data_IF_578338245088
#
_entry.id   IF_578338245088
#
_cell.length_a   1.000
_cell.length_b   1.000
_cell.length_c   1.000
_cell.angle_alpha   90.00
_cell.angle_beta   90.00
_cell.angle_gamma   90.00
#
_symmetry.space_group_name_H-M   'P 1'
#
loop_
_entity.id
_entity.type
_entity.pdbx_description
1 polymer ?
#
# COMPACT_ATOMS: atom_id res chain seq x y z
N UNK A 1 3.56 6.01 -13.32
CA UNK A 1 3.63 5.95 -12.25
C UNK A 1 4.09 4.80 -11.17
N UNK A 2 5.42 5.13 -10.46
CA UNK A 2 6.59 4.60 -9.95
C UNK A 2 5.89 3.79 -8.77
N UNK A 3 4.63 3.67 -8.14
CA UNK A 3 4.14 3.50 -7.10
C UNK A 3 3.37 2.26 -7.53
N UNK A 4 3.92 0.78 -6.85
CA UNK A 4 2.54 -0.23 -7.15
C UNK A 4 0.97 -0.14 -6.47
N UNK A 5 1.21 0.42 -5.20
CA UNK A 5 0.19 1.19 -4.27
C UNK A 5 -0.74 1.83 -5.08
N UNK A 6 0.07 2.60 -5.47
CA UNK A 6 -0.91 3.79 -6.05
C UNK A 6 -1.49 3.36 -7.55
N UNK A 7 -0.95 2.41 -8.35
CA UNK A 7 -1.47 2.03 -9.28
C UNK A 7 -2.42 0.84 -8.94
N UNK A 8 -2.43 0.31 -7.59
CA UNK A 8 -3.30 -0.87 -7.87
C UNK A 8 -4.74 -0.35 -7.11
N UNK A 9 -4.66 1.06 -6.68
CA UNK A 9 -5.59 1.81 -5.87
C UNK A 9 -6.36 2.66 -7.40
N UNK A 10 -5.70 2.91 -8.41
CA UNK A 10 -6.08 3.65 -9.70
C UNK A 10 -7.02 2.47 -9.96
N UNK A 11 -6.46 1.21 -10.43
CA UNK A 11 -7.15 -0.02 -11.34
C UNK A 11 -8.63 -0.47 -10.57
N UNK A 12 -8.14 -0.56 -9.44
CA UNK A 12 -9.10 -0.96 -7.97
C UNK A 12 -11.09 0.15 -8.80
N UNK A 13 -10.29 1.88 -8.46
CA UNK A 13 -10.97 2.35 -8.70
C UNK A 13 -11.65 2.09 -10.43
N UNK A 14 -11.02 2.21 -11.41
CA UNK A 14 -11.18 2.62 -12.63
C UNK A 14 -11.89 1.49 -13.08
N UNK A 15 -11.80 0.09 -12.54
CA UNK A 15 -12.43 -0.99 -12.65
C UNK A 15 -13.74 -1.31 -12.26
N UNK A 16 -13.66 -0.34 -10.87
CA UNK A 16 -14.87 -0.76 -9.91
C UNK A 16 -15.50 -1.47 -8.99
N UNK A 17 -13.73 -2.36 -8.82
CA UNK A 17 -13.86 -3.67 -8.12
C UNK A 17 -13.21 -3.33 -6.78
N UNK A 18 -13.49 -3.90 -5.77
CA UNK A 18 -13.08 -3.49 -4.36
C UNK A 18 -12.07 -5.24 -3.86
N UNK A 19 -11.36 -6.05 -4.45
CA UNK A 19 -10.67 -7.09 -4.37
C UNK A 19 -10.22 -7.42 -5.36
N UNK A 20 -8.87 -7.74 -5.22
CA UNK A 20 -7.46 -7.96 -5.80
C UNK A 20 -6.74 -9.76 -5.87
N UNK A 21 -7.13 -10.77 -6.68
CA UNK A 21 -6.45 -11.58 -5.97
C UNK A 21 -4.79 -11.85 -6.31
N UNK A 22 -4.15 -12.28 -5.70
CA UNK A 22 -2.73 -12.08 -5.28
C UNK A 22 -1.86 -13.91 -6.03
N UNK A 23 -1.34 -13.74 -6.73
CA UNK A 23 -0.83 -15.37 -7.24
C UNK A 23 0.62 -14.91 -7.35
N UNK A 24 0.96 -16.02 -7.16
CA UNK A 24 2.47 -16.54 -7.45
C UNK A 24 2.81 -16.38 -9.05
N UNK A 25 4.20 -16.73 -9.41
CA UNK A 25 4.46 -16.86 -10.22
C UNK A 25 4.10 -18.34 -11.50
N UNK A 26 3.76 -18.68 -10.92
CA UNK A 26 2.62 -20.18 -11.20
C UNK A 26 1.17 -19.79 -11.40
N UNK A 27 1.07 -19.19 -10.92
CA UNK A 27 -0.17 -18.53 -11.10
C UNK A 27 -1.27 -19.19 -9.86
N UNK A 28 -0.47 -19.32 -8.81
CA UNK A 28 -1.44 -20.34 -7.66
C UNK A 28 -1.95 -18.95 -7.10
N UNK A 29 -2.93 -19.43 -6.54
CA UNK A 29 -3.77 -17.94 -5.66
C UNK A 29 -3.15 -17.97 -4.06
N UNK A 30 -2.39 -17.42 -3.88
CA UNK A 30 -1.88 -16.68 -2.41
C UNK A 30 -2.78 -15.94 -1.33
N UNK A 31 -4.19 -15.09 -2.19
CA UNK A 31 -5.30 -14.55 -1.27
C UNK A 31 -5.42 -13.57 -2.54
N UNK A 32 -6.50 -12.38 -1.66
CA UNK A 32 -6.80 -11.36 -1.66
C UNK A 32 -6.64 -10.21 -0.86
N UNK A 33 -6.21 -9.27 -1.47
CA UNK A 33 -6.21 -7.64 -1.42
C UNK A 33 -7.34 -7.16 -1.55
N UNK A 34 -7.71 -6.49 -0.30
CA UNK A 34 -9.28 -5.57 -0.52
C UNK A 34 -8.66 -3.84 -0.31
N UNK A 35 -9.36 -3.22 -1.18
CA UNK A 35 -9.29 -1.44 -1.49
C UNK A 35 -8.64 -1.32 0.24
N UNK A 36 -9.60 -1.78 0.97
CA UNK A 36 -9.47 -1.16 2.50
C UNK A 36 -7.80 -1.64 3.09
N UNK A 37 -7.02 -2.80 2.83
CA UNK A 37 -6.17 -3.32 2.78
C UNK A 37 -5.15 -2.15 2.55
N UNK A 38 -5.11 -1.55 1.06
CA UNK A 38 -4.49 -0.80 0.36
C UNK A 38 -4.28 0.34 0.93
N UNK A 39 -5.46 1.14 1.50
CA UNK A 39 -5.69 2.30 2.48
C UNK A 39 -4.73 2.16 3.39
N UNK A 40 -5.13 1.53 4.52
CA UNK A 40 -4.34 0.82 5.69
C UNK A 40 -2.62 0.69 5.26
N UNK A 41 -2.39 0.11 4.24
CA UNK A 41 -0.93 -0.23 4.25
C UNK A 41 -0.07 1.61 4.04
N UNK A 42 -1.23 2.16 3.28
CA UNK A 42 -0.82 3.93 2.70
C UNK A 42 -0.34 4.76 4.28
N UNK A 43 -1.44 4.54 4.66
CA UNK A 43 -1.50 5.04 6.19
C UNK A 43 -0.28 5.16 7.12
N UNK A 44 -0.33 3.81 7.22
CA UNK A 44 0.88 3.63 8.18
C UNK A 44 2.26 3.48 7.63
N UNK A 45 2.71 3.71 5.97
CA UNK A 45 3.83 4.03 5.54
C UNK A 45 4.08 5.71 5.83
N UNK A 46 2.63 6.12 5.52
CA UNK A 46 3.27 7.88 5.95
C UNK A 46 3.44 8.18 7.54
N UNK A 47 2.52 7.43 8.07
CA UNK A 47 2.95 7.49 9.66
C UNK A 47 4.65 7.09 10.33
N UNK A 48 4.80 6.36 9.69
CA UNK A 48 5.95 5.53 9.71
C UNK A 48 7.15 6.58 9.09
N UNK A 49 7.13 7.22 7.75
CA UNK A 49 8.11 8.42 7.21
C UNK A 49 7.63 9.73 8.57
N UNK A 50 6.95 10.17 8.62
CA UNK A 50 6.50 11.42 9.80
C UNK A 50 7.23 11.05 11.00
N UNK A 51 6.92 9.94 11.55
CA UNK A 51 7.66 9.71 12.60
C UNK A 51 9.69 9.73 12.50
N UNK A 52 9.90 9.10 11.83
CA UNK A 52 10.79 8.78 10.98
C UNK A 52 12.30 9.93 10.88
N UNK A 53 10.98 11.35 10.44
CA UNK A 53 11.67 12.69 10.38
C UNK A 53 11.58 13.27 12.13
N UNK A 54 10.30 12.89 12.56
CA UNK A 54 10.33 13.29 13.79
C UNK A 54 11.50 13.12 14.70
N UNK A 55 11.99 12.20 14.50
CA UNK A 55 12.91 11.01 15.43
C UNK A 55 14.49 11.76 15.14
N UNK A 56 14.54 12.27 14.10
CA UNK A 56 15.72 13.16 13.57
C UNK A 56 15.86 14.02 13.72
N UNK A 57 14.92 15.11 14.07
CA UNK A 57 14.87 16.14 14.47
C UNK A 57 14.80 16.22 15.84
N UNK A 58 14.62 15.11 17.23
CA UNK A 58 14.62 14.61 18.23
C UNK A 58 15.71 14.68 18.43
N UNK A 59 16.80 13.55 18.23
CA UNK A 59 18.24 12.92 18.28
C UNK A 59 18.96 14.33 17.51
N UNK A 60 19.16 15.13 17.07
CA UNK A 60 19.95 15.95 15.99
C UNK A 60 19.90 16.96 17.54
N UNK A 61 19.74 16.79 18.64
CA UNK A 61 20.03 17.88 19.78
C UNK A 61 20.97 17.46 20.53
#
# INVERSE_FOLDING_TARGET
IDDPVEHLMELMTTRRVRHVPVVDDDGAMQGIVSIGDVVKGRLGQLENENQALSDYIHYGR
#
